data_IF_046133195915
#
_entry.id   IF_046133195915
#
_cell.length_a   1.000
_cell.length_b   1.000
_cell.length_c   1.000
_cell.angle_alpha   90.00
_cell.angle_beta   90.00
_cell.angle_gamma   90.00
#
_symmetry.space_group_name_H-M   'P 1'
#
loop_
_entity.id
_entity.type
_entity.pdbx_description
1 polymer ?
#
# COMPACT_ATOMS: atom_id res chain seq x y z
N UNK A 1 1.20 -1.12 9.78
CA UNK A 1 1.47 0.38 10.49
C UNK A 1 2.81 0.90 9.94
N UNK A 2 3.61 0.59 9.95
CA UNK A 2 4.46 1.04 8.70
C UNK A 2 4.64 1.81 7.52
N UNK A 3 3.79 0.86 6.70
CA UNK A 3 2.63 1.43 5.72
C UNK A 3 2.21 2.64 5.50
N UNK A 4 1.59 3.04 6.74
CA UNK A 4 0.95 4.01 7.08
C UNK A 4 1.57 5.25 7.43
N UNK A 5 2.81 5.03 8.08
CA UNK A 5 3.75 6.01 8.52
C UNK A 5 4.45 6.38 7.17
N UNK A 6 4.95 5.26 6.51
CA UNK A 6 5.23 5.92 5.18
C UNK A 6 4.04 6.82 4.26
N UNK A 7 3.31 6.39 4.15
CA UNK A 7 1.93 7.19 3.28
C UNK A 7 1.96 9.23 4.08
N UNK A 8 1.79 9.17 5.04
CA UNK A 8 1.99 10.39 6.28
C UNK A 8 3.68 10.82 5.81
N UNK A 9 4.65 10.54 6.39
CA UNK A 9 5.36 10.88 6.07
C UNK A 9 5.78 11.28 4.68
N UNK A 10 5.39 10.51 3.79
CA UNK A 10 5.57 10.72 1.92
C UNK A 10 4.99 11.66 1.60
N UNK A 11 3.59 12.15 1.90
CA UNK A 11 2.95 12.89 2.04
C UNK A 11 3.43 14.34 2.61
N UNK A 12 3.53 14.15 3.95
CA UNK A 12 4.02 15.59 4.70
C UNK A 12 5.41 16.22 4.49
N UNK A 13 6.40 15.44 3.69
CA UNK A 13 7.06 16.39 2.82
C UNK A 13 7.15 17.48 2.00
N UNK A 14 5.30 17.50 1.71
CA UNK A 14 5.13 18.55 0.43
C UNK A 14 5.30 20.00 2.07
N UNK A 15 6.69 20.36 2.59
CA UNK A 15 6.05 21.81 3.08
C UNK A 15 7.37 22.56 1.87
N UNK A 16 6.19 23.71 1.60
CA UNK A 16 6.53 24.62 0.65
C UNK A 16 5.76 24.57 -0.38
N UNK A 17 5.42 25.11 -0.82
CA UNK A 17 4.26 25.72 -2.23
C UNK A 17 4.16 27.12 -2.28
N UNK A 18 4.49 28.13 -1.33
CA UNK A 18 4.10 29.38 -1.36
C UNK A 18 4.61 30.38 -2.52
N UNK A 19 5.87 29.93 -3.03
CA UNK A 19 6.74 30.91 -3.71
C UNK A 19 7.16 30.28 -5.54
N UNK A 20 6.00 29.69 -5.26
CA UNK A 20 6.26 28.89 -6.65
C UNK A 20 5.88 29.67 -7.90
N UNK A 21 5.29 30.72 -8.02
CA UNK A 21 4.78 31.36 -9.35
C UNK A 21 6.12 32.49 -9.73
N UNK A 22 7.40 32.83 -8.64
CA UNK A 22 8.25 33.52 -9.39
C UNK A 22 9.14 32.44 -9.90
N UNK A 23 8.91 31.57 -9.11
CA UNK A 23 10.21 30.21 -9.92
C UNK A 23 9.84 29.89 -11.37
N UNK A 24 8.38 29.09 -11.29
CA UNK A 24 8.05 29.04 -12.78
C UNK A 24 8.06 29.89 -13.68
N UNK A 25 7.96 31.81 -13.65
CA UNK A 25 8.02 32.27 -14.09
C UNK A 25 9.78 32.94 -14.66
N UNK A 26 10.36 32.20 -13.81
CA UNK A 26 11.58 32.78 -13.58
C UNK A 26 12.85 31.92 -14.65
N UNK A 27 11.88 30.33 -14.51
CA UNK A 27 12.22 29.10 -15.34
C UNK A 27 11.47 28.96 -16.74
N UNK A 28 10.55 29.73 -17.32
CA UNK A 28 9.76 29.75 -18.59
C UNK A 28 10.83 30.55 -19.10
N UNK A 29 11.49 31.75 -18.40
CA UNK A 29 12.21 32.86 -19.05
C UNK A 29 13.92 31.97 -19.46
N UNK A 30 14.22 30.74 -18.48
CA UNK A 30 14.89 29.68 -19.74
C UNK A 30 14.73 28.91 -20.28
N UNK A 31 13.96 29.13 -20.87
CA UNK A 31 13.22 28.08 -22.06
C UNK A 31 13.47 26.60 -21.26
N UNK A 32 13.16 25.99 -19.99
CA UNK A 32 13.12 24.53 -19.95
C UNK A 32 11.93 23.90 -20.27
N UNK A 33 11.92 22.63 -20.59
CA UNK A 33 11.02 21.96 -20.83
C UNK A 33 10.29 21.44 -19.14
N UNK A 34 8.70 21.79 -19.08
CA UNK A 34 8.27 21.35 -18.26
C UNK A 34 8.10 20.02 -17.59
N UNK A 35 8.57 18.84 -18.55
CA UNK A 35 8.55 18.09 -18.29
C UNK A 35 10.28 17.59 -17.23
N UNK A 36 11.12 18.42 -18.07
CA UNK A 36 12.23 18.08 -17.09
C UNK A 36 12.49 18.56 -15.99
N UNK A 37 11.57 19.63 -15.53
CA UNK A 37 11.01 19.82 -14.25
C UNK A 37 10.33 19.15 -13.47
N UNK A 38 9.26 18.30 -13.79
CA UNK A 38 8.56 17.20 -12.84
C UNK A 38 9.16 16.47 -12.98
N UNK A 39 10.39 15.56 -13.68
CA UNK A 39 11.36 14.62 -13.60
C UNK A 39 12.46 15.29 -12.75
N UNK A 40 13.19 15.95 -12.81
CA UNK A 40 14.08 16.56 -11.83
C UNK A 40 13.55 16.11 -10.14
N UNK A 41 12.32 16.56 -10.23
CA UNK A 41 11.58 17.07 -8.76
C UNK A 41 11.32 15.15 -8.24
N UNK A 42 10.82 14.23 -9.44
CA UNK A 42 10.26 13.01 -8.89
C UNK A 42 11.34 12.37 -8.70
N UNK A 43 12.33 12.47 -8.95
CA UNK A 43 14.24 11.88 -8.80
C UNK A 43 14.27 12.67 -7.48
N UNK A 44 14.11 13.58 -7.16
CA UNK A 44 14.67 13.92 -5.86
C UNK A 44 13.73 13.51 -4.83
N UNK A 45 12.41 13.52 -4.99
CA UNK A 45 11.42 12.83 -4.11
C UNK A 45 11.72 11.53 -4.03
N UNK A 46 12.11 10.42 -5.10
CA UNK A 46 12.17 9.59 -4.60
C UNK A 46 13.42 8.94 -4.13
N UNK A 47 14.40 9.75 -4.25
CA UNK A 47 15.86 9.67 -3.42
C UNK A 47 15.85 9.53 -2.02
N UNK A 48 15.38 10.72 -1.98
CA UNK A 48 15.14 11.11 -0.64
C UNK A 48 14.15 10.32 0.29
N UNK A 49 12.97 9.60 -0.26
CA UNK A 49 12.60 8.42 -0.17
C UNK A 49 13.10 7.09 -0.04
N UNK A 50 13.73 6.95 -0.72
CA UNK A 50 14.57 5.65 -0.68
C UNK A 50 15.20 5.65 0.98
N UNK A 51 16.12 7.07 1.14
CA UNK A 51 16.95 7.22 2.00
C UNK A 51 16.18 6.96 3.52
N UNK A 52 14.97 7.27 3.52
CA UNK A 52 14.09 7.43 4.38
C UNK A 52 13.66 6.19 4.75
N UNK A 53 13.02 5.80 3.85
CA UNK A 53 12.32 4.12 4.01
C UNK A 53 13.16 3.00 4.50
N UNK A 54 14.59 3.39 3.99
CA UNK A 54 15.70 2.42 4.51
C UNK A 54 15.92 2.65 6.10
N UNK A 55 16.53 4.38 6.30
CA UNK A 55 16.55 4.15 7.82
C UNK A 55 15.36 4.20 8.62
N UNK A 56 13.98 3.65 8.43
CA UNK A 56 12.85 3.18 8.79
C UNK A 56 12.69 2.08 8.64
N UNK A 57 13.43 1.30 7.98
CA UNK A 57 13.31 -0.30 8.16
C UNK A 57 14.56 -0.68 8.97
N UNK A 58 15.67 -0.08 8.51
CA UNK A 58 16.58 -0.44 9.67
C UNK A 58 16.23 -0.43 11.56
N UNK A 59 15.87 0.71 11.35
CA UNK A 59 15.80 1.04 13.01
C UNK A 59 14.50 0.19 12.96
N UNK A 60 13.39 0.00 12.48
CA UNK A 60 12.03 -0.63 12.88
C UNK A 60 12.37 -1.78 13.31
N UNK A 61 13.27 -2.54 12.53
CA UNK A 61 13.47 -3.84 12.31
C UNK A 61 14.52 -4.28 13.32
N UNK A 62 15.52 -3.70 13.80
CA UNK A 62 16.86 -3.52 15.11
C UNK A 62 15.27 -3.69 16.34
N UNK A 63 14.81 -2.79 16.16
CA UNK A 63 13.41 -2.85 17.42
C UNK A 63 12.95 -3.97 17.86
N UNK A 64 12.13 -4.60 16.31
CA UNK A 64 11.16 -5.31 16.57
C UNK A 64 11.74 -6.50 16.46
N UNK A 65 13.32 -6.70 16.51
CA UNK A 65 14.24 -8.03 16.08
C UNK A 65 13.36 -9.19 15.22
N UNK A 66 12.80 -8.34 13.73
CA UNK A 66 12.45 -9.51 12.67
C UNK A 66 13.80 -9.54 12.00
N UNK A 67 14.30 -10.86 11.63
CA UNK A 67 15.70 -11.19 11.62
C UNK A 67 15.37 -11.25 9.76
N UNK A 68 16.55 -10.82 8.75
CA UNK A 68 16.34 -11.23 7.60
C UNK A 68 15.57 -10.69 6.60
N UNK A 69 14.30 -9.69 7.43
CA UNK A 69 13.68 -9.32 6.02
C UNK A 69 14.07 -7.91 5.92
N UNK A 70 14.92 -6.96 5.90
CA UNK A 70 15.19 -6.00 5.32
C UNK A 70 15.20 -5.63 4.29
N UNK A 71 15.25 -5.91 2.74
CA UNK A 71 15.96 -5.56 1.84
C UNK A 71 14.33 -5.79 1.29
N UNK A 72 13.48 -6.93 1.42
CA UNK A 72 11.74 -6.88 1.28
C UNK A 72 11.22 -5.59 1.64
N UNK A 73 11.26 -5.69 3.02
CA UNK A 73 10.62 -4.60 4.03
C UNK A 73 11.17 -2.71 3.28
N UNK A 74 12.22 -2.86 2.95
CA UNK A 74 12.76 -2.06 2.02
C UNK A 74 12.15 -1.63 0.68
N UNK A 75 12.28 -2.59 0.42
CA UNK A 75 11.51 -2.41 -1.52
C UNK A 75 10.36 -2.21 -1.14
N UNK A 76 9.19 -2.64 -0.30
CA UNK A 76 8.34 -3.07 -0.37
C UNK A 76 7.38 -1.21 0.32
N UNK A 77 7.86 -0.74 1.20
CA UNK A 77 8.32 0.38 1.83
C UNK A 77 8.56 1.23 0.74
N UNK A 78 9.48 1.53 -0.18
CA UNK A 78 9.54 2.42 -1.32
C UNK A 78 8.73 2.17 -2.16
N UNK A 79 8.78 1.23 -2.90
CA UNK A 79 7.07 1.38 -3.86
C UNK A 79 6.46 2.04 -3.53
N UNK A 80 5.77 1.81 -2.23
CA UNK A 80 4.31 2.55 -1.56
C UNK A 80 4.74 3.60 -1.56
N UNK A 81 6.22 4.07 -0.67
CA UNK A 81 6.33 5.58 -0.61
C UNK A 81 6.37 6.30 -2.23
N UNK A 82 7.02 5.77 -3.16
CA UNK A 82 6.98 6.46 -4.84
C UNK A 82 5.55 6.67 -5.06
N UNK A 83 4.72 5.26 -4.72
CA UNK A 83 3.19 6.05 -5.39
C UNK A 83 2.78 7.20 -4.79
N UNK A 84 2.70 7.35 -3.24
CA UNK A 84 2.20 8.24 -2.45
C UNK A 84 2.76 9.64 -2.95
N UNK A 85 3.89 9.83 -3.48
CA UNK A 85 4.98 10.99 -3.86
C UNK A 85 3.80 11.25 -5.13
N UNK A 86 3.89 10.29 -6.04
CA UNK A 86 2.96 10.81 -7.50
C UNK A 86 1.76 10.98 -7.31
N UNK A 87 0.95 10.70 -6.42
CA UNK A 87 -0.78 10.87 -6.22
C UNK A 87 -0.65 11.91 -5.37
N UNK A 88 0.62 12.82 -4.21
CA UNK A 88 0.57 13.86 -3.80
C UNK A 88 0.72 14.58 -5.07
N UNK A 89 2.14 14.83 -6.11
CA UNK A 89 2.43 15.42 -7.11
C UNK A 89 1.03 16.17 -8.17
N UNK A 90 -0.05 14.73 -8.10
CA UNK A 90 -1.02 14.90 -9.00
C UNK A 90 -2.24 16.01 -8.28
N UNK A 91 -2.23 15.65 -6.94
CA UNK A 91 -3.12 16.52 -6.03
C UNK A 91 -2.60 18.04 -5.74
N UNK A 92 -1.33 18.30 -5.56
CA UNK A 92 -0.89 19.43 -5.51
C UNK A 92 -0.87 20.08 -6.60
N UNK A 93 -1.13 19.64 -7.70
CA UNK A 93 -1.15 20.56 -9.33
C UNK A 93 -2.70 20.72 -9.29
N UNK A 94 -3.50 20.03 -8.86
CA UNK A 94 -4.94 20.32 -9.01
C UNK A 94 -5.42 21.52 -8.28
N UNK A 95 -4.72 21.75 -6.77
CA UNK A 95 -4.92 22.41 -6.11
C UNK A 95 -4.22 23.92 -5.64
N UNK A 96 -5.35 24.71 -5.67
CA UNK A 96 -4.47 25.97 -5.67
C UNK A 96 -3.89 26.75 -4.08
N UNK A 97 -4.59 26.34 -3.12
CA UNK A 97 -4.50 26.77 -1.56
C UNK A 97 -3.76 25.52 -1.03
N UNK A 98 -2.44 25.86 -0.22
CA UNK A 98 -2.04 25.33 0.64
C UNK A 98 -3.29 25.17 1.84
N UNK A 99 -3.74 25.65 2.38
CA UNK A 99 -5.08 25.04 3.14
C UNK A 99 -5.78 24.05 2.77
N UNK A 100 -5.92 23.84 1.24
CA UNK A 100 -6.69 22.85 1.36
C UNK A 100 -6.07 21.49 1.06
N UNK A 101 -4.77 21.82 0.28
CA UNK A 101 -3.63 20.72 0.99
C UNK A 101 -3.57 20.19 1.92
N UNK A 102 -3.68 20.83 2.97
CA UNK A 102 -3.90 20.49 4.55
C UNK A 102 -4.88 19.76 4.90
N UNK A 103 -5.78 19.56 4.55
CA UNK A 103 -7.45 19.19 5.04
C UNK A 103 -7.84 18.41 3.96
N UNK A 104 -7.07 17.81 3.01
CA UNK A 104 -7.28 16.74 2.04
C UNK A 104 -6.40 15.88 2.19
N UNK A 105 -5.62 16.04 2.52
CA UNK A 105 -4.17 15.11 3.34
C UNK A 105 -4.74 14.16 3.83
N UNK A 106 -5.15 14.49 5.10
CA UNK A 106 -5.98 13.51 6.39
C UNK A 106 -7.05 12.69 5.55
N UNK A 107 -8.10 13.36 4.99
CA UNK A 107 -9.22 12.86 3.97
C UNK A 107 -9.01 11.77 3.46
N UNK A 108 -7.49 11.74 2.66
CA UNK A 108 -7.32 10.68 1.61
C UNK A 108 -6.34 9.87 2.50
N UNK A 109 -5.61 10.15 3.17
CA UNK A 109 -4.78 8.73 4.60
C UNK A 109 -5.97 7.92 5.05
N UNK A 110 -6.88 8.79 6.04
CA UNK A 110 -7.75 7.80 6.46
C UNK A 110 -8.54 6.73 5.89
N UNK A 111 -9.05 7.35 4.70
CA UNK A 111 -9.56 5.97 4.33
C UNK A 111 -8.62 4.79 3.85
N UNK A 112 -7.08 5.22 3.35
CA UNK A 112 -6.42 4.29 2.68
C UNK A 112 -6.04 3.54 3.85
N UNK A 113 -6.00 4.36 5.17
CA UNK A 113 -5.31 3.27 6.23
C UNK A 113 -6.88 2.63 6.80
N UNK A 114 -8.21 2.58 6.61
CA UNK A 114 -9.13 1.86 7.06
C UNK A 114 -9.67 0.67 5.93
N UNK A 115 -9.19 0.95 4.76
CA UNK A 115 -9.41 0.24 3.79
C UNK A 115 -8.00 -0.65 3.45
N UNK A 116 -7.48 -0.39 4.17
CA UNK A 116 -5.66 -1.67 4.43
C UNK A 116 -6.22 -2.80 4.49
N UNK A 117 -7.47 -3.07 5.14
CA UNK A 117 -7.43 -4.55 5.78
C UNK A 117 -6.59 -4.89 6.88
N UNK A 118 -6.01 -3.78 7.25
CA UNK A 118 -4.77 -3.66 8.67
C UNK A 118 -5.95 -3.60 10.16
N UNK A 119 -6.78 -2.52 10.06
CA UNK A 119 -7.39 -1.83 10.93
C UNK A 119 -8.63 -2.23 11.32
N UNK A 120 -8.96 -2.96 9.90
CA UNK A 120 -10.63 -2.76 10.06
C UNK A 120 -10.79 -4.34 9.30
N UNK A 121 -11.30 -5.53 9.76
CA UNK A 121 -11.21 -6.69 9.02
C UNK A 121 -12.32 -6.13 7.53
N UNK A 122 -12.44 -6.68 6.10
CA UNK A 122 -12.98 -5.78 5.01
C UNK A 122 -14.57 -7.04 5.70
N UNK A 123 -14.65 -8.17 6.21
CA UNK A 123 -15.75 -8.86 6.31
C UNK A 123 -16.64 -8.31 7.47
N UNK A 124 -15.91 -6.92 8.05
CA UNK A 124 -17.15 -6.14 9.39
C UNK A 124 -17.38 -4.87 8.56
N UNK A 125 -17.11 -4.50 7.90
CA UNK A 125 -17.54 -3.49 6.91
C UNK A 125 -19.28 -3.51 6.26
N UNK A 126 -19.87 -2.33 6.48
CA UNK A 126 -20.92 -2.37 5.91
C UNK A 126 -21.22 -3.45 4.95
N UNK A 127 -22.46 -4.36 4.96
CA UNK A 127 -22.69 -5.38 3.98
C UNK A 127 -23.09 -4.50 2.75
N UNK A 128 -23.74 -2.77 2.35
CA UNK A 128 -23.90 -2.47 1.76
C UNK A 128 -22.98 -2.21 0.36
N UNK A 129 -21.50 -2.52 1.06
CA UNK A 129 -20.39 -1.76 0.46
C UNK A 129 -19.64 -2.92 0.30
N UNK A 130 -19.91 -4.65 1.11
CA UNK A 130 -19.14 -5.29 0.93
C UNK A 130 -19.63 -6.60 1.28
N UNK A 131 -19.45 -7.67 -0.15
CA UNK A 131 -19.96 -8.60 -0.18
C UNK A 131 -18.96 -9.76 0.79
N UNK A 132 -19.73 -10.68 1.93
CA UNK A 132 -18.72 -11.35 2.92
C UNK A 132 -18.01 -12.20 2.11
N UNK A 133 -17.82 -12.15 1.09
CA UNK A 133 -17.12 -13.65 0.19
C UNK A 133 -15.96 -12.42 -0.71
N UNK A 134 -15.82 -11.49 -0.55
CA UNK A 134 -15.00 -10.22 -1.57
C UNK A 134 -14.68 -8.73 -1.11
N UNK A 135 -13.50 -8.70 -1.12
CA UNK A 135 -12.77 -7.40 -1.08
C UNK A 135 -13.51 -6.45 -1.81
N UNK A 136 -13.98 -5.25 -0.99
CA UNK A 136 -15.06 -4.46 -2.08
C UNK A 136 -14.32 -3.54 -3.03
N UNK A 137 -14.60 -3.18 -3.96
CA UNK A 137 -13.65 -2.99 -5.24
C UNK A 137 -12.89 -1.41 -4.77
N UNK A 138 -13.13 -0.28 -4.09
CA UNK A 138 -12.50 0.48 -3.45
C UNK A 138 -11.14 -0.05 -2.84
N UNK A 139 -11.16 -1.30 -1.80
CA UNK A 139 -10.07 -1.76 -1.58
C UNK A 139 -9.01 -1.87 -2.10
N UNK A 140 -9.74 -2.94 -3.75
CA UNK A 140 -8.93 -3.47 -4.80
C UNK A 140 -7.97 -1.84 -5.56
N UNK A 141 -8.36 -0.88 -5.27
CA UNK A 141 -7.75 0.35 -6.22
C UNK A 141 -6.66 0.18 -5.10
N UNK A 142 -6.57 0.10 -3.76
CA UNK A 142 -5.85 1.25 -2.69
C UNK A 142 -4.56 -0.28 -2.78
N UNK A 143 -3.33 1.04 -3.14
CA UNK A 143 -2.19 0.26 -2.97
C UNK A 143 -1.91 0.07 -1.69
N UNK A 144 -2.09 0.67 -0.46
CA UNK A 144 -2.75 0.38 0.78
C UNK A 144 -2.51 -1.11 1.35
N UNK A 145 -3.55 -1.39 0.66
CA UNK A 145 -3.75 -2.70 0.56
C UNK A 145 -2.79 -4.02 0.10
N UNK A 146 -3.04 -3.90 -1.21
CA UNK A 146 -1.88 -4.67 -1.33
C UNK A 146 -0.36 -4.57 -1.02
N UNK A 147 -0.10 -3.73 -0.70
CA UNK A 147 1.22 -3.58 0.25
C UNK A 147 1.13 -4.43 1.57
N UNK A 148 -0.24 -4.39 2.21
CA UNK A 148 -0.05 -5.05 3.80
C UNK A 148 -0.31 -6.04 3.73
N UNK A 149 -0.77 -6.84 2.30
CA UNK A 149 -1.05 -7.98 1.72
C UNK A 149 0.63 -8.78 1.68
N UNK A 150 1.39 -8.04 0.67
CA UNK A 150 2.25 -8.38 0.28
C UNK A 150 3.69 -9.09 1.19
N UNK A 151 3.73 -7.43 2.30
CA UNK A 151 4.53 -7.70 3.60
C UNK A 151 4.32 -8.51 4.52
N UNK A 152 2.28 -9.02 4.47
CA UNK A 152 2.30 -10.48 5.14
C UNK A 152 3.06 -11.94 4.72
N UNK A 153 2.33 -12.09 3.29
CA UNK A 153 2.38 -12.84 3.04
C UNK A 153 3.84 -13.24 3.06
N UNK A 154 4.79 -12.11 2.58
CA UNK A 154 5.95 -12.72 2.83
C UNK A 154 6.66 -12.84 4.16
N UNK A 155 6.22 -12.25 4.87
CA UNK A 155 6.38 -12.57 6.47
C UNK A 155 6.01 -13.86 7.13
N UNK A 156 4.86 -14.13 6.37
CA UNK A 156 4.47 -15.81 6.91
C UNK A 156 5.09 -16.74 6.03
N UNK A 157 5.33 -16.97 4.91
CA UNK A 157 6.19 -17.25 4.43
C UNK A 157 7.63 -17.79 4.13
N UNK A 158 8.05 -16.77 4.53
CA UNK A 158 9.54 -16.59 4.28
C UNK A 158 10.48 -16.70 5.72
N UNK A 159 9.25 -16.79 6.97
CA UNK A 159 10.09 -16.79 8.44
C UNK A 159 10.90 -18.07 8.01
N UNK A 160 11.99 -18.37 9.01
CA UNK A 160 12.64 -19.25 9.17
C UNK A 160 12.49 -20.88 9.47
N UNK A 161 10.78 -20.26 10.67
CA UNK A 161 10.36 -21.62 11.25
C UNK A 161 9.19 -21.91 9.81
N UNK A 162 8.56 -20.81 9.42
CA UNK A 162 7.70 -21.99 8.48
C UNK A 162 8.07 -22.23 6.95
N UNK A 163 9.43 -21.77 6.30
CA UNK A 163 9.67 -22.09 5.09
C UNK A 163 10.07 -23.67 5.23
N UNK A 164 10.00 -24.39 6.31
CA UNK A 164 10.42 -26.31 5.94
C UNK A 164 8.48 -27.07 6.28
N UNK A 165 7.65 -26.12 6.82
CA UNK A 165 6.19 -26.48 6.51
C UNK A 165 5.09 -25.98 5.51
N UNK A 166 5.41 -24.68 5.22
CA UNK A 166 4.60 -24.72 4.29
C UNK A 166 4.15 -25.52 3.30
N UNK A 167 5.20 -26.08 2.20
CA UNK A 167 4.43 -27.26 1.88
C UNK A 167 3.31 -28.35 1.64
N UNK A 168 3.90 -28.41 3.11
CA UNK A 168 2.76 -29.86 3.82
C UNK A 168 1.41 -29.40 4.03
N UNK A 169 1.74 -28.17 4.82
CA UNK A 169 0.28 -27.28 5.57
C UNK A 169 -0.37 -26.97 4.52
N UNK A 170 -0.45 -26.35 3.20
CA UNK A 170 -0.67 -25.98 1.85
C UNK A 170 -1.15 -27.52 1.65
N UNK A 171 -0.58 -28.56 1.53
CA UNK A 171 -1.41 -29.57 0.79
C UNK A 171 -2.45 -30.15 1.53
N UNK A 172 -2.15 -30.17 3.18
CA UNK A 172 -3.12 -30.29 3.82
C UNK A 172 -4.44 -29.50 3.74
N UNK A 173 -4.15 -28.28 3.75
CA UNK A 173 -4.89 -27.43 3.62
C UNK A 173 -5.76 -27.37 2.46
N UNK A 174 -5.11 -28.18 1.32
CA UNK A 174 -6.41 -28.13 -0.10
C UNK A 174 -6.89 -29.46 -0.01
N UNK A 175 -5.95 -30.55 0.95
CA UNK A 175 -7.04 -31.66 0.62
C UNK A 175 -8.33 -31.56 1.78
N UNK A 176 -7.69 -31.07 2.97
CA UNK A 176 -9.36 -30.55 3.67
C UNK A 176 -10.21 -29.70 3.08
N UNK A 177 -9.96 -28.62 2.23
CA UNK A 177 -10.94 -27.91 1.64
C UNK A 177 -11.66 -29.24 0.19
N UNK A 178 -10.85 -29.30 -0.07
CA UNK A 178 -11.64 -30.57 -0.79
C UNK A 178 -12.54 -31.82 -0.41
N UNK A 179 -11.88 -32.18 0.89
CA UNK A 179 -13.22 -33.04 1.40
C UNK A 179 -14.11 -32.59 2.31
N UNK A 180 -14.06 -31.33 3.10
CA UNK A 180 -15.01 -30.53 3.91
C UNK A 180 -15.88 -29.37 2.93
N UNK A 181 -15.59 -28.84 1.67
CA UNK A 181 -16.30 -28.27 1.36
C UNK A 181 -16.77 -28.66 -0.60
N UNK A 182 -15.59 -29.30 -1.19
CA UNK A 182 -16.19 -29.38 -2.72
C UNK A 182 -16.26 -30.69 -2.85
N UNK A 183 -16.49 -31.70 -1.92
CA UNK A 183 -17.15 -33.19 -2.15
C UNK A 183 -18.08 -32.85 -1.79
N UNK A 184 -18.65 -32.93 -0.30
CA UNK A 184 -20.16 -32.17 -0.04
C UNK A 184 -21.12 -31.49 -0.94
N UNK A 185 -20.38 -30.37 -1.40
CA UNK A 185 -21.14 -29.33 -2.73
C UNK A 185 -21.51 -30.48 -4.00
N UNK A 186 -20.51 -31.05 -4.54
CA UNK A 186 -21.08 -31.93 -5.46
C UNK A 186 -22.05 -32.40 -5.12
N UNK A 187 -21.85 -33.30 -4.47
CA UNK A 187 -23.14 -34.39 -3.89
C UNK A 187 -23.98 -33.81 -3.47
N UNK A 188 -24.33 -32.62 -2.84
CA UNK A 188 -25.70 -31.96 -3.27
C UNK A 188 -26.00 -31.30 -4.34
N UNK A 189 -25.36 -30.57 -5.30
CA UNK A 189 -25.59 -30.73 -6.79
C UNK A 189 -26.19 -31.63 -7.50
N UNK A 190 -25.37 -33.09 -7.44
CA UNK A 190 -25.52 -34.40 -8.02
C UNK A 190 -27.33 -34.98 -7.13
N UNK A 191 -27.55 -34.69 -5.76
CA UNK A 191 -28.46 -34.99 -5.68
C UNK A 191 -29.99 -33.69 -5.99
N UNK A 192 -29.74 -32.72 -6.35
CA UNK A 192 -30.79 -31.73 -6.68
C UNK A 192 -30.69 -32.03 -8.13
N UNK A 193 -29.98 -32.67 -9.03
CA UNK A 193 -30.18 -32.80 -10.12
C UNK A 193 -30.82 -34.33 -10.80
N UNK A 194 -30.90 -35.19 -9.76
CA UNK A 194 -31.32 -36.58 -9.88
C UNK A 194 -33.31 -35.94 -9.29
N UNK A 195 -33.48 -34.88 -8.73
CA UNK A 195 -34.87 -34.87 -8.10
C UNK A 195 -35.44 -33.92 -9.46
#
# INVERSE_FOLDING_TARGET
MSVVVALFWANGQRRTNNKRQKIIDREKFLRLSRLSYINSKIVFLFSLSAMQTLLFVLIGNAILEIKHMNFAYWLLLFTTACNANLMGLNISSGLKSLVAIYILIPLLLVPQMLLSGSIVKFDKLNKHFTNQEHVPIAGNIMVSRWMYEALLVHQFLYNDYKKHFVDIEKAESDLSYMSNYYLPEIESMLQDAYH
#
